data_IF_710390600287
#
_entry.id   IF_710390600287
#
_cell.length_a   1.000
_cell.length_b   1.000
_cell.length_c   1.000
_cell.angle_alpha   90.00
_cell.angle_beta   90.00
_cell.angle_gamma   90.00
#
_symmetry.space_group_name_H-M   'P 1'
#
loop_
_entity.id
_entity.type
_entity.pdbx_description
1 polymer ?
#
# COMPACT_ATOMS: atom_id res chain seq x y z
N UNK A 1 8.65 -0.11 -22.64
CA UNK A 1 8.19 -0.74 -21.25
C UNK A 1 6.53 -0.81 -21.09
N UNK A 2 5.89 -1.70 -20.40
CA UNK A 2 4.40 -1.67 -19.73
C UNK A 2 4.96 -0.95 -18.37
N UNK A 3 4.18 0.10 -18.15
CA UNK A 3 3.88 0.64 -16.94
C UNK A 3 3.06 0.33 -15.84
N UNK A 4 2.79 0.23 -14.97
CA UNK A 4 2.00 -0.32 -13.58
C UNK A 4 0.76 0.99 -13.78
N UNK A 5 0.51 1.11 -15.06
CA UNK A 5 -0.84 2.47 -15.02
C UNK A 5 -1.35 1.60 -16.74
N UNK A 6 -2.92 1.29 -16.25
CA UNK A 6 -3.76 1.35 -17.71
C UNK A 6 -4.95 2.45 -17.66
N UNK A 7 -5.15 2.84 -18.56
CA UNK A 7 -5.87 3.75 -19.33
C UNK A 7 -8.12 2.74 -19.20
N UNK A 8 -8.52 3.61 -18.95
CA UNK A 8 -10.22 3.11 -19.06
C UNK A 8 -10.91 4.50 -19.72
N UNK A 9 -11.16 4.23 -20.66
CA UNK A 9 -12.34 5.21 -21.17
C UNK A 9 -13.98 4.47 -21.64
N UNK A 10 -14.93 5.59 -20.62
CA UNK A 10 -16.20 5.72 -20.88
C UNK A 10 -17.07 6.82 -21.90
N UNK A 11 -17.75 6.53 -21.71
CA UNK A 11 -18.73 7.58 -22.97
C UNK A 11 -18.75 9.08 -21.84
N UNK A 12 -18.76 9.27 -20.55
CA UNK A 12 -18.53 9.83 -19.47
C UNK A 12 -16.84 10.24 -18.97
N UNK A 13 -16.49 9.61 -19.23
CA UNK A 13 -15.43 9.45 -18.37
C UNK A 13 -13.62 9.10 -19.01
N UNK A 14 -12.63 10.03 -18.83
CA UNK A 14 -11.42 9.35 -18.81
C UNK A 14 -10.74 9.28 -17.48
N UNK A 15 -9.89 7.89 -17.24
CA UNK A 15 -9.47 7.36 -15.76
C UNK A 15 -7.78 6.66 -16.28
N UNK A 16 -6.99 6.77 -15.32
CA UNK A 16 -6.03 6.46 -15.78
C UNK A 16 -5.66 6.19 -14.44
N UNK A 17 -5.82 4.44 -13.77
CA UNK A 17 -5.88 3.42 -12.60
C UNK A 17 -4.29 3.17 -12.67
N UNK A 18 -3.80 3.95 -11.43
CA UNK A 18 -2.21 3.41 -11.35
C UNK A 18 -1.99 2.67 -10.08
N UNK A 19 -0.89 1.25 -10.44
CA UNK A 19 -0.23 1.07 -9.47
C UNK A 19 0.79 1.58 -8.41
N UNK A 20 0.59 1.82 -7.48
CA UNK A 20 1.23 3.24 -6.61
C UNK A 20 2.38 2.28 -5.86
N UNK A 21 3.21 2.87 -4.96
CA UNK A 21 4.07 2.19 -4.47
C UNK A 21 4.19 3.56 -3.10
N UNK A 22 3.96 2.98 -1.66
CA UNK A 22 3.96 3.91 -0.23
C UNK A 22 5.32 4.92 -0.16
N UNK A 23 6.62 4.40 -0.60
CA UNK A 23 7.99 4.61 -0.26
C UNK A 23 8.75 4.43 -1.69
N UNK A 24 9.51 5.64 -1.99
CA UNK A 24 10.74 5.43 -3.29
C UNK A 24 11.68 5.86 -2.90
N UNK A 25 12.78 5.25 -3.35
CA UNK A 25 13.91 5.94 -3.23
C UNK A 25 14.64 6.92 -4.57
N UNK A 26 15.25 8.37 -3.79
CA UNK A 26 15.34 9.36 -4.94
C UNK A 26 15.72 8.87 -6.46
N UNK A 27 16.10 8.34 -6.31
CA UNK A 27 17.16 7.57 -7.50
C UNK A 27 16.00 7.09 -8.27
N UNK A 28 14.53 6.75 -8.23
CA UNK A 28 13.78 6.59 -9.04
C UNK A 28 12.61 7.95 -9.82
N UNK A 29 13.34 9.05 -9.56
CA UNK A 29 12.83 10.10 -10.03
C UNK A 29 13.50 10.93 -10.93
N UNK A 30 12.78 11.16 -11.66
CA UNK A 30 11.52 11.72 -12.00
C UNK A 30 10.46 10.66 -12.18
N UNK A 31 9.43 10.15 -12.04
CA UNK A 31 8.68 9.52 -12.81
C UNK A 31 8.25 9.63 -14.21
N UNK A 32 7.51 8.61 -14.40
CA UNK A 32 7.94 8.38 -15.93
C UNK A 32 6.77 9.68 -16.87
N UNK A 33 7.22 10.19 -17.72
CA UNK A 33 6.13 11.28 -18.28
C UNK A 33 4.71 10.75 -18.60
N UNK A 34 4.55 9.73 -18.75
CA UNK A 34 2.94 9.30 -18.82
C UNK A 34 2.19 9.32 -17.38
N UNK A 35 2.77 8.65 -16.48
CA UNK A 35 2.02 9.31 -15.36
C UNK A 35 2.56 10.46 -15.12
N UNK A 36 3.00 11.65 -14.82
CA UNK A 36 3.34 13.29 -15.19
C UNK A 36 1.87 13.44 -15.77
N UNK A 37 2.01 13.16 -17.25
CA UNK A 37 1.05 13.73 -18.03
C UNK A 37 -0.72 13.24 -18.08
N UNK A 38 -0.79 11.92 -17.52
CA UNK A 38 -2.16 11.59 -17.07
C UNK A 38 -2.64 12.32 -15.93
N UNK A 39 -1.65 12.64 -14.54
CA UNK A 39 -1.98 13.31 -13.64
C UNK A 39 -2.71 15.33 -14.06
N UNK A 40 -1.36 15.34 -14.60
CA UNK A 40 -1.65 16.89 -15.10
C UNK A 40 -3.29 17.30 -16.11
N UNK A 41 -3.47 16.09 -16.68
CA UNK A 41 -5.05 16.35 -17.72
C UNK A 41 -6.08 15.55 -16.43
N UNK A 42 -5.83 15.08 -15.50
CA UNK A 42 -6.84 14.73 -14.48
C UNK A 42 -7.53 15.66 -13.75
N UNK A 43 -9.06 16.02 -13.71
CA UNK A 43 -9.35 16.97 -12.75
C UNK A 43 -9.75 16.33 -11.02
N UNK A 44 -9.91 14.98 -11.48
CA UNK A 44 -9.65 14.15 -9.82
C UNK A 44 -8.88 13.46 -9.66
N UNK A 45 -7.97 13.53 -8.12
CA UNK A 45 -6.95 12.35 -7.93
C UNK A 45 -7.96 11.07 -6.99
N UNK A 46 -7.72 10.46 -7.38
CA UNK A 46 -8.68 9.22 -6.20
C UNK A 46 -7.05 8.64 -5.77
N UNK A 47 -6.87 8.49 -4.20
CA UNK A 47 -6.17 7.76 -3.30
C UNK A 47 -6.88 6.26 -2.54
N UNK A 48 -6.64 5.99 -1.89
CA UNK A 48 -6.98 4.77 -1.21
C UNK A 48 -7.42 5.89 0.31
N UNK A 49 -6.32 6.37 0.72
CA UNK A 49 -6.40 7.71 2.05
C UNK A 49 -5.83 8.65 1.76
N UNK A 50 -6.21 9.64 1.73
CA UNK A 50 -5.38 11.05 1.79
C UNK A 50 -4.59 11.29 2.96
N UNK A 51 -3.18 10.85 2.56
CA UNK A 51 -2.39 10.56 3.91
C UNK A 51 -1.79 12.36 4.57
N UNK A 52 -2.26 13.01 3.67
CA UNK A 52 -1.83 14.64 3.72
C UNK A 52 -2.99 14.80 5.25
N UNK A 53 -4.11 14.73 5.04
CA UNK A 53 -5.15 15.25 6.11
C UNK A 53 -4.59 15.06 7.41
N UNK A 54 -4.58 16.00 8.15
CA UNK A 54 -4.01 16.03 9.24
C UNK A 54 -5.28 15.32 10.38
N UNK A 55 -6.43 14.80 10.01
CA UNK A 55 -7.15 13.95 10.58
C UNK A 55 -6.63 13.16 11.56
N UNK A 56 -5.68 13.49 12.97
CA UNK A 56 -5.83 11.78 13.59
C UNK A 56 -6.89 11.09 14.55
N UNK A 57 -7.06 10.20 14.46
CA UNK A 57 -7.96 9.76 15.23
C UNK A 57 -8.18 9.49 16.74
N UNK A 58 -9.28 10.14 17.37
CA UNK A 58 -9.42 10.45 18.76
C UNK A 58 -8.65 9.67 19.72
N UNK A 59 -7.78 10.68 20.83
CA UNK A 59 -6.70 9.71 21.48
C UNK A 59 -7.24 8.73 21.46
N UNK A 60 -8.79 8.48 22.45
CA UNK A 60 -9.61 7.11 23.07
C UNK A 60 -9.76 6.08 21.84
N UNK A 61 -9.94 6.58 20.77
CA UNK A 61 -10.28 5.51 19.56
C UNK A 61 -8.42 4.69 18.95
N UNK A 62 -7.49 5.97 19.37
CA UNK A 62 -6.09 5.25 19.15
C UNK A 62 -6.13 4.02 20.10
N UNK A 63 -6.50 4.62 21.97
CA UNK A 63 -5.89 3.81 22.86
C UNK A 63 -7.06 2.15 22.78
N UNK A 64 -8.34 2.72 22.27
CA UNK A 64 -8.77 1.71 22.28
C UNK A 64 -8.56 0.49 21.22
N UNK A 65 -8.39 0.76 20.09
CA UNK A 65 -7.96 0.03 18.91
C UNK A 65 -6.46 -0.29 18.28
N UNK A 66 -5.35 0.56 18.48
CA UNK A 66 -4.31 0.37 18.12
C UNK A 66 -3.44 -0.26 19.21
N UNK A 67 -3.33 0.31 20.58
CA UNK A 67 -2.40 0.20 21.55
C UNK A 67 -2.74 -1.11 22.10
N UNK A 68 -2.17 -1.76 22.92
CA UNK A 68 -2.12 -2.89 23.68
C UNK A 68 -2.30 -2.12 25.24
N UNK A 69 -3.37 -2.88 26.07
CA UNK A 69 -3.90 -2.64 27.14
C UNK A 69 -2.78 -1.57 28.01
N UNK A 70 -3.09 -1.05 29.17
CA UNK A 70 -2.24 0.09 29.98
C UNK A 70 -1.13 -0.64 30.81
N UNK A 71 -1.25 -1.48 31.08
CA UNK A 71 -0.61 -3.20 31.78
C UNK A 71 0.00 -3.95 31.55
N UNK A 72 0.26 -4.36 29.56
CA UNK A 72 0.70 -5.01 28.96
C UNK A 72 1.89 -4.10 27.82
N UNK A 73 2.84 -4.37 27.51
CA UNK A 73 3.75 -4.12 26.52
C UNK A 73 4.18 -4.84 25.31
N UNK A 74 4.68 -4.50 24.04
CA UNK A 74 4.95 -5.69 23.20
C UNK A 74 5.54 -6.60 23.79
N UNK A 75 6.91 -6.63 23.99
CA UNK A 75 7.70 -7.62 24.62
C UNK A 75 7.02 -9.00 25.64
N UNK A 76 5.97 -8.15 26.32
CA UNK A 76 5.33 -9.41 27.22
C UNK A 76 4.22 -10.10 26.20
N UNK A 77 4.11 -9.95 25.10
CA UNK A 77 3.80 -11.18 24.08
C UNK A 77 4.74 -11.85 23.30
N UNK A 78 5.90 -11.60 23.48
CA UNK A 78 6.75 -12.16 22.65
C UNK A 78 7.68 -13.50 23.38
N UNK A 79 8.13 -14.29 22.81
CA UNK A 79 8.61 -15.53 22.93
C UNK A 79 10.01 -15.18 23.40
N UNK A 80 11.49 -15.95 23.75
CA UNK A 80 12.66 -14.85 23.99
C UNK A 80 13.36 -14.97 22.45
N UNK A 81 12.79 -16.13 21.71
CA UNK A 81 13.42 -15.64 20.09
C UNK A 81 12.94 -14.15 19.31
N UNK A 82 11.87 -14.15 19.56
CA UNK A 82 11.27 -12.55 19.03
C UNK A 82 11.98 -11.31 19.77
N UNK A 83 12.02 -10.98 21.03
CA UNK A 83 12.77 -11.08 21.62
C UNK A 83 14.12 -10.25 21.59
N UNK A 84 14.85 -11.20 21.28
CA UNK A 84 16.31 -11.21 20.81
C UNK A 84 16.54 -10.81 19.47
N UNK A 85 15.53 -10.94 18.30
CA UNK A 85 15.02 -10.47 17.17
C UNK A 85 14.97 -9.18 17.12
N UNK A 86 14.12 -9.15 17.83
CA UNK A 86 13.32 -7.04 18.75
C UNK A 86 14.70 -6.36 18.50
N UNK A 87 15.40 -6.66 19.51
CA UNK A 87 16.54 -6.04 20.36
C UNK A 87 17.55 -5.84 19.02
N UNK A 88 17.90 -6.80 18.57
CA UNK A 88 18.82 -6.84 17.49
C UNK A 88 18.48 -5.61 16.49
N UNK A 89 17.53 -5.46 15.81
CA UNK A 89 16.53 -5.00 14.70
C UNK A 89 16.64 -3.29 15.17
N UNK A 90 15.89 -2.75 16.47
CA UNK A 90 15.84 -1.87 17.01
C UNK A 90 17.56 -1.34 17.30
N UNK A 91 18.29 -2.03 17.70
CA UNK A 91 19.58 -0.85 17.83
C UNK A 91 20.11 -1.23 16.03
N UNK A 92 20.04 -1.66 15.21
CA UNK A 92 20.35 -1.94 13.27
C UNK A 92 19.65 -0.82 13.43
N UNK A 93 18.59 -0.36 13.31
CA UNK A 93 17.36 1.00 12.83
C UNK A 93 17.59 2.24 13.88
N UNK A 94 18.67 2.10 15.30
CA UNK A 94 18.34 3.36 16.04
C UNK A 94 16.80 3.56 16.32
N UNK A 95 15.86 2.68 16.60
CA UNK A 95 14.65 2.64 16.86
C UNK A 95 14.60 2.97 18.35
N UNK A 96 13.93 3.59 18.79
CA UNK A 96 13.69 3.58 20.31
C UNK A 96 12.38 3.02 20.75
N UNK A 97 12.50 1.85 21.62
CA UNK A 97 11.56 0.94 21.66
C UNK A 97 10.28 1.43 22.38
N UNK A 98 10.54 2.83 23.07
CA UNK A 98 9.19 3.65 23.24
C UNK A 98 8.08 4.04 22.01
N UNK A 99 8.61 4.00 21.09
CA UNK A 99 7.90 4.17 20.02
C UNK A 99 6.96 3.16 19.94
N UNK A 100 7.37 2.11 19.88
CA UNK A 100 6.61 0.55 19.33
C UNK A 100 6.31 -0.02 20.58
N UNK A 101 6.79 0.48 21.36
CA UNK A 101 6.25 -0.62 22.92
C UNK A 101 5.13 -0.97 23.65
N UNK A 102 3.81 0.21 22.93
CA UNK A 102 2.72 0.13 23.41
C UNK A 102 1.63 -0.34 22.32
N UNK A 103 2.32 -0.25 21.11
CA UNK A 103 1.69 -0.82 19.61
C UNK A 103 1.14 -2.23 19.59
N UNK A 104 -0.17 -2.75 19.60
CA UNK A 104 -0.43 -4.00 18.83
C UNK A 104 0.51 -4.65 17.48
N UNK A 105 1.26 -5.58 18.03
CA UNK A 105 2.28 -5.90 16.99
C UNK A 105 2.10 -6.25 15.61
N UNK A 106 1.21 -6.23 15.15
CA UNK A 106 0.95 -5.69 13.78
C UNK A 106 1.21 -4.18 13.09
N UNK A 107 0.88 -3.06 14.45
CA UNK A 107 1.19 -1.76 13.63
C UNK A 107 2.87 -1.76 14.59
N UNK A 108 3.35 -2.42 15.13
CA UNK A 108 5.03 -2.28 15.72
C UNK A 108 5.57 -2.87 14.08
N UNK A 109 5.19 -3.76 13.59
CA UNK A 109 5.57 -4.37 12.55
C UNK A 109 5.72 -3.65 11.32
N UNK A 110 4.53 -2.79 11.09
CA UNK A 110 4.63 -1.62 10.07
C UNK A 110 5.60 -0.37 10.32
N UNK A 111 5.89 -0.28 11.50
CA UNK A 111 6.59 0.89 12.13
C UNK A 111 8.50 0.73 11.67
N UNK A 112 8.20 -0.83 12.09
CA UNK A 112 10.07 -1.31 12.06
C UNK A 112 9.81 -1.58 10.82
N UNK A 113 9.50 -2.34 9.62
CA UNK A 113 9.31 -2.22 8.11
C UNK A 113 9.58 -0.89 7.75
N UNK A 114 8.90 0.14 8.09
CA UNK A 114 9.05 1.57 7.21
C UNK A 114 10.73 2.50 7.95
N UNK A 115 10.87 1.83 8.90
CA UNK A 115 12.01 2.19 9.68
C UNK A 115 13.60 1.02 8.63
N UNK A 116 13.15 -0.21 8.22
CA UNK A 116 14.17 -0.42 7.58
C UNK A 116 14.01 -0.40 6.13
N UNK A 117 13.34 0.52 5.09
CA UNK A 117 12.74 0.81 4.16
C UNK A 117 13.74 2.27 3.63
N UNK A 118 13.35 3.13 5.00
CA UNK A 118 14.06 4.29 5.38
C UNK A 118 15.78 3.86 5.43
N UNK A 119 16.13 2.93 5.89
CA UNK A 119 17.61 2.58 5.75
C UNK A 119 18.37 2.24 4.62
N UNK A 120 17.29 1.41 4.01
CA UNK A 120 17.77 1.08 2.20
C UNK A 120 17.43 2.34 0.73
N UNK A 121 17.05 3.94 2.03
CA UNK A 121 16.93 4.83 0.97
C UNK A 121 15.62 5.38 0.63
N UNK A 122 14.53 4.30 0.86
CA UNK A 122 13.23 4.18 0.11
C UNK A 122 12.35 4.87 1.79
N UNK A 123 11.81 5.95 0.88
CA UNK A 123 11.05 7.15 1.91
C UNK A 123 9.64 7.28 1.56
N UNK A 124 8.93 7.53 2.66
CA UNK A 124 7.29 7.55 2.42
C UNK A 124 7.10 9.20 1.87
N UNK A 125 7.76 9.96 2.08
CA UNK A 125 7.49 10.92 0.97
C UNK A 125 8.21 11.15 -0.10
N UNK A 126 8.78 10.27 -0.53
CA UNK A 126 9.02 10.09 -2.55
C UNK A 126 8.09 9.06 -1.88
N UNK A 127 7.17 8.05 -1.90
CA UNK A 127 5.87 7.55 -2.03
C UNK A 127 5.22 8.41 -3.39
N UNK A 128 4.55 7.37 -3.84
CA UNK A 128 3.34 8.24 -4.99
C UNK A 128 2.49 9.06 -4.59
N UNK A 129 1.40 9.14 -3.60
CA UNK A 129 0.74 9.41 -2.98
C UNK A 129 0.84 10.93 -2.47
N UNK A 130 2.15 10.94 -1.76
CA UNK A 130 2.46 11.91 -1.21
C UNK A 130 3.35 12.93 -2.37
N UNK A 131 3.81 12.38 -3.67
CA UNK A 131 4.22 13.24 -4.38
C UNK A 131 2.60 14.20 -5.17
N UNK A 132 1.65 12.92 -5.27
CA UNK A 132 0.87 13.65 -5.87
C UNK A 132 -0.29 14.46 -5.47
N UNK A 133 -0.63 14.09 -4.25
CA UNK A 133 -1.00 15.23 -2.77
C UNK A 133 -0.48 16.37 -2.49
N UNK A 134 0.76 16.33 -2.68
CA UNK A 134 1.32 17.79 -2.42
C UNK A 134 1.02 18.70 -3.47
N UNK A 135 0.74 18.07 -4.75
CA UNK A 135 0.59 18.69 -6.32
C UNK A 135 -0.69 18.37 -7.00
N UNK A 136 -1.55 18.34 -5.60
CA UNK A 136 -3.45 18.40 -6.14
C UNK A 136 -3.66 19.49 -6.84
N UNK A 137 -3.10 20.94 -6.21
CA UNK A 137 -3.84 22.22 -7.14
C UNK A 137 -5.18 22.46 -6.84
N UNK A 138 -6.02 22.04 -7.95
CA UNK A 138 -7.31 23.07 -8.25
C UNK A 138 -7.97 21.19 -7.90
N UNK A 139 -7.26 20.33 -8.59
CA UNK A 139 -7.90 19.24 -8.24
C UNK A 139 -8.79 18.47 -6.91
N UNK A 140 -9.86 17.87 -7.36
CA UNK A 140 -11.05 17.77 -6.73
C UNK A 140 -10.11 15.98 -5.80
N UNK A 141 -9.95 15.85 -4.41
CA UNK A 141 -9.58 14.81 -3.89
C UNK A 141 -10.41 13.47 -3.01
N UNK A 142 -10.72 12.29 -3.67
CA UNK A 142 -11.27 11.41 -3.65
C UNK A 142 -10.84 10.57 -2.86
N UNK A 143 -11.41 9.76 -1.46
CA UNK A 143 -10.71 8.60 -0.94
C UNK A 143 -11.41 7.49 -1.49
N UNK A 144 -10.63 6.01 -1.21
CA UNK A 144 -11.38 4.54 -1.99
C UNK A 144 -11.77 4.20 -0.48
N UNK A 145 -11.06 4.74 0.41
CA UNK A 145 -11.26 3.84 1.85
C UNK A 145 -11.22 4.86 3.41
N UNK A 146 -11.82 4.85 4.48
CA UNK A 146 -11.33 6.18 5.36
C UNK A 146 -10.01 5.48 6.39
N UNK A 147 -9.05 6.63 6.57
CA UNK A 147 -8.17 6.13 8.02
C UNK A 147 -7.98 5.38 8.77
N UNK A 148 -9.24 5.48 9.77
CA UNK A 148 -9.86 4.68 10.10
C UNK A 148 -10.02 3.03 10.04
N UNK A 149 -10.85 2.51 8.78
CA UNK A 149 -11.10 1.39 8.58
C UNK A 149 -9.60 0.57 8.09
N UNK A 150 -8.76 1.56 7.39
CA UNK A 150 -7.48 0.63 6.54
C UNK A 150 -7.14 0.27 8.03
N UNK A 151 -6.63 1.25 9.59
CA UNK A 151 -5.96 1.20 10.66
C UNK A 151 -6.83 -0.19 11.53
N UNK A 152 -8.45 -0.37 11.22
CA UNK A 152 -8.80 -1.17 11.92
C UNK A 152 -8.45 -2.90 11.57
N UNK A 153 -8.69 -2.55 9.98
CA UNK A 153 -8.37 -3.77 9.07
C UNK A 153 -6.88 -4.76 9.79
N UNK A 154 -5.57 -3.23 9.65
CA UNK A 154 -4.21 -4.31 10.08
C UNK A 154 -4.18 -4.67 11.94
N UNK A 155 -4.87 -3.52 12.40
CA UNK A 155 -5.02 -3.91 14.24
C UNK A 155 -6.19 -4.79 14.68
N UNK A 156 -7.25 -5.18 13.43
CA UNK A 156 -7.85 -6.04 14.22
C UNK A 156 -7.32 -7.67 14.23
N UNK A 157 -6.97 -8.48 13.50
CA UNK A 157 -6.70 -9.68 13.95
C UNK A 157 -6.62 -10.22 14.31
N UNK A 158 -6.50 -11.88 14.94
CA UNK A 158 -6.33 -12.37 16.22
C UNK A 158 -4.59 -11.94 16.60
N UNK A 159 -4.08 -12.30 17.86
CA UNK A 159 -2.73 -12.09 18.29
C UNK A 159 -2.03 -13.12 17.59
N UNK A 160 -2.44 -14.14 17.46
CA UNK A 160 -1.33 -14.76 16.37
C UNK A 160 -1.11 -14.47 14.96
N UNK A 161 -2.28 -13.97 14.54
CA UNK A 161 -1.89 -13.38 13.07
C UNK A 161 -1.14 -12.35 12.97
N UNK A 162 -1.62 -11.39 13.86
CA UNK A 162 -0.74 -9.84 14.33
C UNK A 162 0.84 -10.69 14.55
N UNK A 163 1.69 -11.32 15.26
CA UNK A 163 2.70 -11.89 15.93
C UNK A 163 3.17 -13.07 13.96
N UNK A 164 2.44 -13.29 13.59
CA UNK A 164 3.03 -13.61 11.91
C UNK A 164 3.68 -12.45 11.27
N UNK A 165 2.61 -11.22 11.27
CA UNK A 165 2.70 -10.19 10.38
C UNK A 165 4.17 -9.27 11.22
N UNK A 166 4.37 -9.59 12.54
CA UNK A 166 5.56 -9.13 13.33
C UNK A 166 6.45 -9.91 12.72
N UNK A 167 6.71 -11.44 13.13
CA UNK A 167 7.62 -12.62 12.44
C UNK A 167 8.25 -11.70 11.08
N UNK A 168 7.28 -11.74 10.02
CA UNK A 168 8.03 -10.70 8.84
C UNK A 168 8.67 -9.68 9.10
N UNK A 169 8.36 -8.63 9.81
CA UNK A 169 9.42 -7.64 10.24
C UNK A 169 10.80 -7.71 10.64
N UNK A 170 10.89 -8.97 11.10
CA UNK A 170 11.80 -8.97 12.14
C UNK A 170 12.81 -10.34 11.07
N UNK A 171 12.68 -10.80 9.48
CA UNK A 171 13.48 -11.25 9.07
C UNK A 171 14.85 -10.43 8.62
N UNK A 172 15.84 -11.71 8.40
CA UNK A 172 17.40 -11.17 8.28
C UNK A 172 17.13 -9.57 7.37
N UNK A 173 18.38 -8.70 7.32
CA UNK A 173 18.39 -8.21 6.35
C UNK A 173 18.86 -8.23 5.22
N UNK A 174 19.53 -9.16 5.22
CA UNK A 174 19.77 -9.52 3.44
C UNK A 174 18.03 -10.40 2.51
N UNK A 175 17.64 -10.99 3.81
CA UNK A 175 16.50 -11.30 3.05
C UNK A 175 15.31 -10.27 2.46
N UNK A 176 14.95 -9.41 3.68
CA UNK A 176 14.56 -8.19 3.29
C UNK A 176 14.51 -7.21 2.32
N UNK A 177 15.72 -7.03 1.96
CA UNK A 177 16.46 -6.41 0.77
C UNK A 177 16.30 -7.02 0.02
N UNK A 178 16.53 -8.74 -0.36
CA UNK A 178 15.77 -9.62 -1.70
C UNK A 178 14.55 -9.42 -1.84
N UNK A 179 13.92 -9.31 -0.95
CA UNK A 179 12.09 -9.34 -1.27
C UNK A 179 12.15 -7.75 -1.57
N UNK A 180 12.42 -6.90 -1.00
CA UNK A 180 12.64 -5.59 -1.58
C UNK A 180 12.84 -5.18 -3.06
N UNK A 181 13.96 -5.70 -3.22
CA UNK A 181 14.35 -5.85 -4.62
C UNK A 181 13.47 -6.60 -5.92
N UNK A 182 13.18 -8.17 -5.06
CA UNK A 182 11.67 -8.58 -5.86
C UNK A 182 10.77 -7.35 -6.17
N UNK A 183 10.35 -7.31 -5.18
CA UNK A 183 8.49 -5.98 -5.28
C UNK A 183 8.90 -5.06 -6.29
N UNK A 184 10.39 -4.10 -6.09
CA UNK A 184 10.52 -3.17 -7.37
C UNK A 184 11.25 -3.62 -8.05
N UNK A 185 11.78 -4.34 -8.52
CA UNK A 185 12.01 -4.78 -10.08
C UNK A 185 10.66 -5.11 -10.51
N UNK A 186 9.85 -6.30 -9.72
CA UNK A 186 8.37 -6.34 -11.24
C UNK A 186 7.70 -4.64 -10.91
N UNK A 187 7.33 -4.23 -10.12
CA UNK A 187 6.95 -2.78 -10.07
C UNK A 187 7.64 -2.24 -11.60
N UNK A 188 8.94 -1.48 -11.56
CA UNK A 188 9.32 -1.16 -12.60
C UNK A 188 9.17 -1.82 -13.48
N UNK A 189 9.50 -3.16 -13.65
CA UNK A 189 9.18 -3.85 -15.35
C UNK A 189 7.55 -3.93 -15.57
N UNK A 190 6.50 -3.22 -14.86
CA UNK A 190 5.73 -2.98 -15.16
C UNK A 190 5.07 -4.54 -14.70
N UNK A 191 5.18 -5.18 -14.49
CA UNK A 191 5.10 -7.16 -13.73
C UNK A 191 3.89 -7.01 -13.09
N UNK A 192 2.75 -7.31 -13.18
CA UNK A 192 1.41 -7.10 -11.97
C UNK A 192 1.54 -8.74 -11.74
N UNK A 193 1.52 -9.72 -12.58
CA UNK A 193 1.45 -10.98 -12.22
C UNK A 193 2.49 -11.24 -11.59
N UNK A 194 3.87 -11.14 -11.69
CA UNK A 194 5.04 -11.40 -10.87
C UNK A 194 4.40 -10.74 -9.28
N UNK A 195 4.52 -9.40 -9.12
CA UNK A 195 3.66 -8.87 -8.10
C UNK A 195 2.82 -9.33 -7.66
N UNK A 196 1.72 -9.90 -8.03
CA UNK A 196 0.81 -10.37 -7.04
C UNK A 196 1.27 -11.91 -6.53
N UNK A 197 2.22 -12.63 -7.30
CA UNK A 197 2.78 -14.05 -6.84
C UNK A 197 3.36 -13.29 -5.86
N UNK A 198 4.38 -12.39 -5.74
CA UNK A 198 5.13 -12.00 -4.15
C UNK A 198 4.49 -11.83 -3.30
N UNK A 199 3.31 -11.31 -3.21
CA UNK A 199 2.09 -11.35 -2.25
C UNK A 199 1.14 -12.74 -1.64
N UNK A 200 1.13 -13.53 -2.77
CA UNK A 200 0.10 -14.50 -2.89
C UNK A 200 1.02 -16.38 -2.40
N UNK A 201 2.41 -16.03 -2.82
CA UNK A 201 3.08 -17.20 -2.47
C UNK A 201 3.27 -17.46 -0.85
N UNK A 202 2.98 -18.14 -0.18
CA UNK A 202 3.11 -17.79 1.50
C UNK A 202 2.90 -19.26 1.77
N UNK A 203 3.69 -20.40 1.37
CA UNK A 203 3.04 -21.25 1.93
C UNK A 203 3.54 -21.48 3.35
N UNK A 204 4.19 -20.99 3.54
CA UNK A 204 5.15 -20.71 5.20
C UNK A 204 3.90 -20.39 6.60
N UNK A 205 2.86 -19.69 5.88
CA UNK A 205 2.24 -19.04 6.91
C UNK A 205 0.95 -19.79 6.82
N UNK A 206 0.32 -19.52 8.34
CA UNK A 206 -1.29 -20.40 8.57
C UNK A 206 -2.01 -19.98 7.57
N UNK A 207 -2.99 -20.77 8.02
CA UNK A 207 -4.49 -20.50 7.14
C UNK A 207 -4.98 -18.94 7.55
N UNK A 208 -4.91 -19.03 8.64
CA UNK A 208 -5.83 -17.69 9.41
C UNK A 208 -4.99 -16.36 8.61
N UNK A 209 -3.45 -15.99 8.97
CA UNK A 209 -2.63 -15.31 7.92
C UNK A 209 -3.17 -15.09 6.87
N UNK A 210 -3.09 -16.17 5.82
CA UNK A 210 -3.52 -16.24 4.12
C UNK A 210 -5.17 -16.00 4.07
N UNK A 211 -5.88 -15.97 5.08
CA UNK A 211 -7.44 -15.65 5.09
C UNK A 211 -7.13 -13.88 5.59
N UNK A 212 -6.16 -13.13 6.25
CA UNK A 212 -5.87 -12.48 7.01
C UNK A 212 -5.77 -11.32 5.45
N UNK A 213 -4.60 -12.00 4.80
CA UNK A 213 -4.11 -11.22 3.90
C UNK A 213 -4.99 -11.40 2.37
N UNK A 214 -5.55 -12.09 2.35
CA UNK A 214 -6.69 -11.81 1.27
C UNK A 214 -7.90 -10.88 1.57
N UNK A 215 -8.17 -10.75 3.09
CA UNK A 215 -9.03 -9.68 3.14
C UNK A 215 -8.02 -8.48 3.00
N UNK A 216 -6.79 -8.37 3.73
CA UNK A 216 -5.95 -7.38 3.40
C UNK A 216 -6.14 -6.69 1.98
N UNK A 217 -6.09 -7.27 0.89
CA UNK A 217 -5.92 -7.20 -0.90
C UNK A 217 -6.66 -7.54 -1.11
N UNK A 218 -7.27 -8.93 -1.58
CA UNK A 218 -8.56 -9.36 -2.61
C UNK A 218 -9.87 -8.54 -2.22
N UNK A 219 -9.70 -8.70 -0.95
CA UNK A 219 -11.59 -8.38 -0.29
C UNK A 219 -12.33 -6.75 -0.69
N UNK A 220 -11.01 -6.15 -0.37
CA UNK A 220 -10.87 -4.12 -0.70
C UNK A 220 -11.04 -3.92 -2.32
N UNK A 221 -10.36 -5.34 -2.90
CA UNK A 221 -10.36 -4.93 -4.46
C UNK A 221 -11.64 -4.97 -5.47
N UNK A 222 -12.87 -5.46 -4.42
CA UNK A 222 -14.15 -5.20 -5.20
C UNK A 222 -14.72 -3.85 -4.56
N UNK A 223 -14.34 -3.56 -3.45
CA UNK A 223 -14.87 -1.86 -3.11
C UNK A 223 -13.97 -0.78 -4.28
N UNK A 224 -12.73 -0.98 -4.06
CA UNK A 224 -11.88 -0.16 -5.04
C UNK A 224 -12.89 -0.44 -6.80
N UNK A 225 -13.11 -1.47 -7.14
CA UNK A 225 -13.40 -1.79 -8.58
C UNK A 225 -14.80 -1.25 -8.40
N UNK A 226 -15.93 -1.14 -7.22
CA UNK A 226 -17.18 -0.28 -7.33
C UNK A 226 -17.16 0.96 -7.60
N UNK A 227 -16.01 1.75 -6.20
CA UNK A 227 -16.03 3.04 -6.37
C UNK A 227 -15.29 3.41 -7.60
N UNK A 228 -14.47 2.99 -8.33
CA UNK A 228 -13.73 2.97 -9.56
C UNK A 228 -15.00 3.37 -11.12
N UNK A 229 -15.90 2.08 -10.82
CA UNK A 229 -17.57 2.21 -11.91
C UNK A 229 -17.91 3.56 -11.59
N UNK A 230 -18.20 4.05 -10.06
CA UNK A 230 -18.99 4.83 -10.18
C UNK A 230 -18.11 6.46 -10.84
N UNK A 231 -16.85 6.61 -10.77
CA UNK A 231 -15.65 7.57 -11.21
C UNK A 231 -15.92 7.61 -13.47
N UNK A 232 -16.41 5.90 -13.54
CA UNK A 232 -16.06 5.91 -14.84
C UNK A 232 -18.00 5.89 -15.34
N UNK A 233 -18.58 6.50 -14.67
CA UNK A 233 -20.02 7.30 -15.33
C UNK A 233 -20.13 8.28 -14.35
N UNK A 234 -19.12 8.97 -14.29
CA UNK A 234 -19.35 10.33 -13.77
C UNK A 234 -18.77 11.44 -14.41
N UNK A 235 -19.04 12.65 -15.11
CA UNK A 235 -18.37 13.42 -16.37
C UNK A 235 -16.48 13.50 -15.28
N UNK A 236 -15.41 13.31 -16.43
CA UNK A 236 -14.16 13.75 -15.61
C UNK A 236 -13.18 13.03 -16.40
N UNK A 237 -12.08 13.49 -15.72
CA UNK A 237 -10.13 12.90 -15.75
C UNK A 237 -9.74 12.34 -14.54
N UNK A 238 -10.12 11.08 -14.46
CA UNK A 238 -9.53 10.82 -12.48
C UNK A 238 -8.54 10.10 -13.35
N UNK A 239 -7.37 10.04 -12.08
CA UNK A 239 -5.84 9.71 -11.68
C UNK A 239 -6.08 8.78 -10.48
N UNK A 240 -6.20 7.83 -10.12
CA UNK A 240 -6.45 6.58 -9.33
C UNK A 240 -5.60 5.97 -9.25
N UNK A 241 -4.78 6.22 -7.46
CA UNK A 241 -4.06 5.75 -7.17
C UNK A 241 -3.95 4.41 -6.18
N UNK A 242 -3.99 3.39 -6.20
CA UNK A 242 -3.91 2.17 -5.42
C UNK A 242 -2.94 1.35 -5.17
N UNK A 243 -2.42 1.18 -4.15
CA UNK A 243 -1.17 0.12 -3.92
C UNK A 243 -0.54 -0.60 -5.05
N UNK A 244 0.01 -1.04 -5.39
CA UNK A 244 0.45 -1.97 -6.51
C UNK A 244 -0.07 -3.29 -6.38
N UNK A 245 -0.04 -4.02 -5.57
CA UNK A 245 -0.35 -5.38 -5.15
C UNK A 245 -2.25 -5.12 -5.09
N UNK A 246 -2.83 -4.36 -5.70
CA UNK A 246 -4.27 -4.37 -5.57
C UNK A 246 -4.86 -4.80 -7.37
N UNK A 247 -3.81 -4.58 -7.81
CA UNK A 247 -3.99 -4.29 -9.55
C UNK A 247 -3.70 -5.68 -10.25
N UNK A 248 -2.93 -6.44 -9.79
CA UNK A 248 -2.64 -7.77 -10.16
C UNK A 248 -3.24 -8.95 -9.84
N UNK A 249 -2.99 -10.22 -10.41
CA UNK A 249 -3.62 -11.53 -10.26
C UNK A 249 -5.36 -11.63 -10.89
N UNK A 250 -5.58 -12.87 -10.01
CA UNK A 250 -7.19 -12.69 -10.95
C UNK A 250 -8.31 -12.12 -9.86
N UNK A 251 -7.61 -12.01 -8.67
CA UNK A 251 -8.57 -11.18 -8.19
C UNK A 251 -8.37 -9.15 -8.01
N UNK A 252 -7.65 -9.10 -8.85
CA UNK A 252 -6.98 -7.59 -9.12
C UNK A 252 -8.03 -6.69 -9.26
N UNK A 253 -7.79 -5.68 -9.08
CA UNK A 253 -8.73 -4.46 -9.89
C UNK A 253 -8.83 -4.39 -11.17
N UNK A 254 -7.62 -4.80 -11.80
CA UNK A 254 -7.61 -4.72 -13.58
C UNK A 254 -8.71 -5.71 -13.83
N UNK A 255 -8.83 -7.00 -13.59
CA UNK A 255 -9.73 -7.88 -14.00
C UNK A 255 -11.42 -7.99 -13.43
N UNK A 256 -11.13 -7.20 -12.19
CA UNK A 256 -12.69 -7.30 -11.33
C UNK A 256 -13.32 -6.43 -12.62
N UNK A 257 -12.46 -4.80 -12.65
CA UNK A 257 -13.51 -4.38 -13.88
C UNK A 257 -13.29 -4.46 -15.28
N UNK A 258 -12.65 -5.67 -15.56
CA UNK A 258 -13.20 -6.18 -17.11
C UNK A 258 -14.07 -7.10 -16.88
N UNK A 259 -13.57 -7.77 -16.21
CA UNK A 259 -15.24 -8.90 -15.59
C UNK A 259 -16.40 -8.18 -15.52
N UNK A 260 -16.47 -6.77 -15.37
CA UNK A 260 -17.97 -5.91 -15.65
C UNK A 260 -17.69 -5.02 -16.79
N UNK A 261 -17.40 -5.53 -17.78
CA UNK A 261 -17.21 -4.82 -18.89
C UNK A 261 -16.41 -3.36 -19.10
N UNK A 262 -15.38 -3.16 -18.08
CA UNK A 262 -14.93 -2.10 -18.56
C UNK A 262 -13.18 -2.53 -18.70
N UNK A 263 -12.80 -2.23 -20.07
CA UNK A 263 -11.79 -2.87 -20.49
C UNK A 263 -10.92 -1.58 -20.74
N UNK A 264 -9.53 -1.64 -19.88
CA UNK A 264 -8.59 -1.18 -19.73
C UNK A 264 -7.02 -1.60 -20.48
N UNK A 265 -6.98 -0.60 -21.08
CA UNK A 265 -5.69 -0.62 -22.23
C UNK A 265 -4.04 -0.04 -21.37
N UNK A 266 -3.13 -1.07 -20.86
CA UNK A 266 -1.94 -0.94 -20.34
C UNK A 266 -1.26 0.33 -21.13
N UNK A 267 -1.01 1.16 -20.31
CA UNK A 267 0.11 2.22 -20.75
C UNK A 267 1.52 1.60 -20.75
N UNK A 268 2.43 2.30 -21.53
CA UNK A 268 3.96 1.89 -22.30
C UNK A 268 5.13 3.45 -21.82
N UNK A 269 5.90 2.94 -21.64
CA UNK A 269 6.93 3.65 -21.93
C UNK A 269 7.38 4.24 -23.17
N UNK A 270 6.43 5.34 -23.76
CA UNK A 270 6.39 5.97 -25.16
C UNK A 270 5.30 6.17 -25.58
N UNK A 271 4.12 5.69 -24.81
CA UNK A 271 2.71 6.20 -25.27
C UNK A 271 2.53 7.33 -25.12
N UNK A 272 1.60 8.47 -26.26
CA UNK A 272 1.24 9.55 -25.91
C UNK A 272 -0.29 9.48 -24.85
N UNK A 273 0.23 10.37 -24.04
CA UNK A 273 -1.23 10.60 -23.10
C UNK A 273 -1.35 12.44 -23.61
N UNK A 274 -2.32 12.14 -24.73
CA UNK A 274 -2.76 13.13 -25.58
C UNK A 274 -4.44 14.17 -24.48
N UNK A 275 -4.57 15.31 -24.60
CA UNK A 275 -5.21 16.07 -23.61
C UNK A 275 -6.47 15.87 -24.17
#
# INVERSE_FOLDING_TARGET
>A
MPLFMWRYRSLAAELYLVGSVHALNVTLRPLPDQLENAFEQSTHLAVEVDVTKTSVPAPAWVSKHLLLPNNSGLTSLLDETRRDRLACILEQMSIDYVSIGRLKPALAAMQISRARLSNLGYQAKWGMEQQFLHRVGHREVLELESPEEQLLLIASPTLEVQLEMFDESLIGHNEFNAELISLMSAWLAGDDEALAQLFGDRERHSSEYREFQYRLVNQRNVGFAQKIETFLASPGTYFVLVGAAHLGGSDGVVRLLDARGHKGHRVFSGDRIDP
#
